data_IF_392743300026
#
_entry.id   IF_392743300026
#
_cell.length_a   1.000
_cell.length_b   1.000
_cell.length_c   1.000
_cell.angle_alpha   90.00
_cell.angle_beta   90.00
_cell.angle_gamma   90.00
#
_symmetry.space_group_name_H-M   'P 1'
#
loop_
_entity.id
_entity.type
_entity.pdbx_description
1 polymer ?
#
# COMPACT_ATOMS: atom_id res chain seq x y z
N UNK A 1 -33.63 40.08 0.26
CA UNK A 1 -32.74 40.09 0.89
C UNK A 1 -32.06 38.75 0.86
N UNK A 2 -31.36 38.22 -0.44
CA UNK A 2 -31.13 37.19 -0.87
C UNK A 2 -29.42 37.29 -0.98
N UNK A 3 -29.19 36.16 -0.35
CA UNK A 3 -28.15 35.20 -1.23
C UNK A 3 -27.53 34.51 0.39
N UNK A 4 -27.67 32.66 0.12
CA UNK A 4 -27.05 31.65 0.40
C UNK A 4 -25.65 31.44 -0.43
N UNK A 5 -24.86 31.72 0.20
CA UNK A 5 -23.58 30.42 -0.67
C UNK A 5 -23.25 29.57 -0.17
N UNK A 6 -23.72 28.53 -0.13
CA UNK A 6 -22.82 27.29 0.25
C UNK A 6 -22.34 26.87 -1.07
N UNK A 7 -21.43 26.40 -1.05
CA UNK A 7 -20.33 26.42 -2.15
C UNK A 7 -19.68 24.71 -2.09
N UNK A 8 -20.94 24.08 -2.30
CA UNK A 8 -20.67 22.41 -2.51
C UNK A 8 -19.68 22.44 -3.63
N UNK A 9 -18.60 21.93 -3.90
CA UNK A 9 -18.35 20.62 -5.46
C UNK A 9 -18.43 21.16 -6.53
N UNK A 10 -16.97 21.73 -6.99
CA UNK A 10 -17.18 22.10 -8.48
C UNK A 10 -16.40 20.42 -8.93
N UNK A 11 -17.21 19.96 -9.51
CA UNK A 11 -16.54 18.80 -10.65
C UNK A 11 -16.15 19.58 -11.91
N UNK A 12 -14.71 19.32 -12.08
CA UNK A 12 -14.70 19.68 -13.16
C UNK A 12 -13.58 18.74 -14.10
N UNK A 13 -14.37 17.86 -14.78
CA UNK A 13 -13.45 16.51 -15.49
C UNK A 13 -12.46 17.98 -16.90
N UNK A 14 -11.25 17.11 -16.86
CA UNK A 14 -10.58 17.33 -18.52
C UNK A 14 -9.59 18.44 -19.10
N UNK A 15 -8.77 18.49 -17.90
CA UNK A 15 -7.64 19.11 -18.68
C UNK A 15 -6.22 18.28 -17.96
N UNK A 16 -6.05 16.96 -18.26
CA UNK A 16 -5.00 16.40 -17.59
C UNK A 16 -3.39 16.87 -18.36
N UNK A 17 -3.23 18.33 -18.10
CA UNK A 17 -1.79 18.58 -17.69
C UNK A 17 -1.21 17.63 -17.20
N UNK A 18 -0.08 16.64 -17.63
CA UNK A 18 0.48 15.69 -15.98
C UNK A 18 1.34 16.71 -15.64
N UNK A 19 0.80 17.50 -14.74
CA UNK A 19 1.12 18.00 -13.53
C UNK A 19 0.91 17.02 -12.61
N UNK A 20 1.77 16.35 -12.20
CA UNK A 20 1.85 15.30 -11.35
C UNK A 20 1.86 15.78 -10.10
N UNK A 21 0.93 16.07 -9.16
CA UNK A 21 0.83 16.23 -7.35
C UNK A 21 2.10 15.87 -6.33
N UNK A 22 2.97 16.54 -6.37
CA UNK A 22 4.08 15.84 -5.23
C UNK A 22 3.27 15.39 -4.34
N UNK A 23 2.09 15.85 -3.53
CA UNK A 23 1.25 15.52 -2.13
C UNK A 23 0.83 14.10 -2.53
N UNK A 24 -0.25 14.02 -3.83
CA UNK A 24 -1.09 12.95 -4.25
C UNK A 24 -0.21 11.21 -4.34
N UNK A 25 1.38 12.27 -4.87
CA UNK A 25 2.33 10.46 -5.07
C UNK A 25 2.32 10.25 -4.14
N UNK A 26 3.32 11.33 -2.98
CA UNK A 26 3.57 10.89 -1.82
C UNK A 26 2.63 10.11 -0.74
N UNK A 27 1.05 10.37 -1.10
CA UNK A 27 -0.04 9.83 -0.93
C UNK A 27 0.09 8.22 -0.84
N UNK A 28 0.45 8.11 -2.26
CA UNK A 28 0.04 6.82 -2.96
C UNK A 28 0.81 5.84 -2.41
N UNK A 29 2.22 6.71 -2.57
CA UNK A 29 3.71 5.49 -2.31
C UNK A 29 3.47 5.46 -0.54
N UNK A 30 2.79 6.14 0.39
CA UNK A 30 3.19 5.77 1.49
C UNK A 30 1.92 4.88 1.61
N UNK A 31 0.64 4.92 1.00
CA UNK A 31 -0.41 3.66 0.91
C UNK A 31 0.24 2.58 0.91
N UNK A 32 0.54 2.41 -0.49
CA UNK A 32 1.33 1.25 -0.70
C UNK A 32 2.24 0.39 -0.32
N UNK A 33 3.29 1.16 0.53
CA UNK A 33 4.33 0.93 1.77
C UNK A 33 2.95 0.14 2.86
N UNK A 34 2.28 0.87 3.03
CA UNK A 34 1.27 0.46 4.03
C UNK A 34 0.96 -1.04 3.83
N UNK A 35 0.04 -0.92 2.45
CA UNK A 35 -0.16 -2.65 2.07
C UNK A 35 1.00 -3.34 2.09
N UNK A 36 2.20 -3.36 1.68
CA UNK A 36 2.91 -4.14 1.90
C UNK A 36 3.59 -4.83 2.99
N UNK A 37 3.28 -3.88 4.18
CA UNK A 37 3.94 -3.69 5.07
C UNK A 37 3.08 -5.36 5.97
N UNK A 38 1.38 -5.89 5.53
CA UNK A 38 0.60 -6.31 6.23
C UNK A 38 0.69 -7.70 5.70
N UNK A 39 1.44 -8.24 5.21
CA UNK A 39 2.10 -9.45 4.29
C UNK A 39 3.19 -10.04 5.52
N UNK A 40 3.91 -9.37 5.69
CA UNK A 40 5.13 -9.78 6.78
C UNK A 40 4.96 -9.85 7.86
N UNK A 41 3.84 -8.50 8.67
CA UNK A 41 3.31 -8.17 9.79
C UNK A 41 2.19 -9.33 10.73
N UNK A 42 1.73 -9.96 9.72
CA UNK A 42 0.95 -10.77 10.36
C UNK A 42 2.26 -12.26 10.95
N UNK A 43 3.11 -12.44 9.53
CA UNK A 43 3.81 -13.59 10.08
C UNK A 43 4.72 -13.04 11.29
N UNK A 44 4.95 -12.01 11.36
CA UNK A 44 5.60 -11.59 12.14
C UNK A 44 4.98 -12.09 13.70
N UNK A 45 3.30 -11.67 13.70
CA UNK A 45 2.90 -12.28 15.17
C UNK A 45 2.70 -13.57 15.11
N UNK A 46 2.05 -14.08 13.82
CA UNK A 46 2.45 -15.65 13.89
C UNK A 46 3.73 -16.52 14.29
N UNK A 47 4.88 -15.74 13.97
CA UNK A 47 6.21 -15.96 14.67
C UNK A 47 5.91 -16.25 15.96
N UNK A 48 5.49 -15.15 16.64
CA UNK A 48 5.39 -14.59 17.56
C UNK A 48 4.98 -15.89 18.64
N UNK A 49 3.79 -15.94 18.33
CA UNK A 49 2.93 -17.43 19.10
C UNK A 49 3.45 -18.48 18.90
N UNK A 50 4.44 -18.84 17.84
CA UNK A 50 4.98 -20.16 17.88
C UNK A 50 6.27 -20.80 18.72
N UNK A 51 6.45 -21.71 19.09
CA UNK A 51 8.16 -22.40 19.60
C UNK A 51 8.92 -21.56 19.03
N UNK A 52 9.84 -20.83 19.93
CA UNK A 52 11.08 -20.44 19.44
C UNK A 52 11.79 -20.46 18.54
N UNK A 53 12.14 -22.03 19.00
CA UNK A 53 12.71 -22.50 17.72
C UNK A 53 12.27 -22.73 15.83
N UNK A 54 10.69 -22.12 16.21
CA UNK A 54 10.93 -22.05 14.48
C UNK A 54 10.27 -20.70 14.30
N UNK A 55 10.43 -19.45 15.03
CA UNK A 55 10.20 -18.28 14.75
C UNK A 55 10.91 -17.68 13.84
N UNK A 56 12.64 -17.93 13.90
CA UNK A 56 13.94 -17.40 12.63
C UNK A 56 13.31 -18.47 11.44
N UNK A 57 12.28 -19.37 11.36
CA UNK A 57 11.85 -19.83 10.14
C UNK A 57 10.47 -19.34 9.12
N UNK A 58 10.06 -19.09 10.44
CA UNK A 58 8.76 -18.15 9.95
C UNK A 58 9.09 -16.84 9.34
N UNK A 59 10.09 -15.92 9.71
CA UNK A 59 10.48 -14.50 9.47
C UNK A 59 11.49 -14.69 8.18
N UNK A 60 12.17 -16.24 7.73
CA UNK A 60 12.61 -16.28 6.73
C UNK A 60 11.81 -16.64 5.71
N UNK A 61 10.80 -17.17 5.88
CA UNK A 61 10.01 -17.96 4.75
C UNK A 61 9.28 -15.96 4.49
N UNK A 62 8.52 -15.74 5.42
CA UNK A 62 8.00 -14.54 5.17
C UNK A 62 8.26 -13.28 3.84
N UNK A 63 9.74 -13.75 4.25
CA UNK A 63 10.97 -12.54 3.10
C UNK A 63 10.93 -13.20 1.93
N UNK A 64 11.18 -14.76 2.10
CA UNK A 64 11.13 -14.95 1.02
C UNK A 64 9.88 -15.10 0.37
N UNK A 65 9.02 -15.23 1.21
CA UNK A 65 7.60 -15.04 -0.06
C UNK A 65 7.05 -13.57 -0.66
N UNK A 66 7.42 -12.37 0.29
CA UNK A 66 7.26 -11.43 -0.24
C UNK A 66 8.14 -11.18 -1.59
N UNK A 67 9.25 -11.79 -1.16
CA UNK A 67 10.17 -11.50 -2.87
C UNK A 67 10.01 -12.21 -4.50
N UNK A 68 9.03 -12.90 -3.59
CA UNK A 68 8.67 -14.22 -5.07
C UNK A 68 7.24 -13.60 -5.27
N UNK A 69 6.58 -13.50 -4.88
CA UNK A 69 5.18 -12.92 -5.02
C UNK A 69 5.13 -11.48 -5.59
N UNK A 70 6.15 -10.60 -5.61
CA UNK A 70 6.55 -9.22 -6.30
C UNK A 70 7.29 -9.86 -7.32
N UNK A 71 8.34 -10.78 -7.63
CA UNK A 71 8.83 -11.41 -9.16
C UNK A 71 7.67 -12.05 -9.52
N UNK A 72 7.01 -12.70 -8.84
CA UNK A 72 5.84 -13.28 -10.22
C UNK A 72 4.72 -12.23 -10.32
N UNK A 73 4.69 -11.58 -10.03
CA UNK A 73 3.74 -10.07 -10.01
C UNK A 73 4.21 -9.23 -11.35
N UNK A 74 5.50 -8.89 -11.53
CA UNK A 74 5.97 -8.15 -12.48
C UNK A 74 6.40 -9.03 -13.54
N UNK A 75 6.27 -10.31 -13.33
CA UNK A 75 6.19 -11.23 -14.80
C UNK A 75 5.12 -11.80 -15.26
N UNK A 76 4.09 -11.60 -14.67
CA UNK A 76 2.96 -12.67 -15.09
C UNK A 76 1.84 -11.68 -14.43
N UNK A 77 1.90 -10.19 -13.95
CA UNK A 77 0.58 -9.63 -13.36
C UNK A 77 0.44 -8.42 -13.85
N UNK A 78 1.62 -7.74 -14.35
CA UNK A 78 1.69 -6.83 -15.71
C UNK A 78 1.59 -6.82 -17.07
#
# INVERSE_FOLDING_TARGET
MTTTTTTISTTTAASTTLVFDSGDNAWMMVSTAFVLMMTPALAFFYGGLVDRKNILNQLFLSFVCMGIVFVQWVLFGF
#
